data_IF_640281369541
#
_entry.id   IF_640281369541
#
_cell.length_a   1.000
_cell.length_b   1.000
_cell.length_c   1.000
_cell.angle_alpha   90.00
_cell.angle_beta   90.00
_cell.angle_gamma   90.00
#
_symmetry.space_group_name_H-M   'P 1'
#
loop_
_entity.id
_entity.type
_entity.pdbx_description
1 polymer ?
#
# COMPACT_ATOMS: atom_id res chain seq x y z
N UNK A 1 -4.75 -11.64 -53.79
CA UNK A 1 -5.71 -10.88 -52.59
C UNK A 1 -6.71 -12.00 -52.44
N UNK A 2 -6.45 -12.98 -51.28
CA UNK A 2 -7.48 -13.92 -51.11
C UNK A 2 -8.87 -13.18 -50.14
N UNK A 3 -9.63 -13.45 -51.04
CA UNK A 3 -11.14 -12.47 -50.44
C UNK A 3 -11.59 -13.37 -49.76
N UNK A 4 -11.61 -12.71 -48.60
CA UNK A 4 -12.73 -13.67 -47.30
C UNK A 4 -12.46 -14.62 -46.59
N UNK A 5 -11.07 -15.22 -46.14
CA UNK A 5 -10.81 -15.73 -45.40
C UNK A 5 -11.82 -15.88 -43.70
N UNK A 6 -12.60 -15.03 -43.55
CA UNK A 6 -13.85 -15.04 -42.62
C UNK A 6 -14.55 -15.74 -42.98
N UNK A 7 -14.93 -15.86 -44.21
CA UNK A 7 -16.27 -16.66 -44.37
C UNK A 7 -16.08 -18.07 -43.88
N UNK A 8 -15.21 -18.63 -43.79
CA UNK A 8 -14.79 -19.89 -43.05
C UNK A 8 -14.81 -20.21 -41.69
N UNK A 9 -15.22 -19.34 -40.92
CA UNK A 9 -15.12 -19.00 -39.44
C UNK A 9 -16.56 -19.31 -39.19
N UNK A 10 -16.84 -19.81 -38.28
CA UNK A 10 -18.28 -20.48 -37.46
C UNK A 10 -18.13 -19.06 -36.86
N UNK A 11 -19.27 -18.27 -36.29
CA UNK A 11 -19.67 -17.53 -35.66
C UNK A 11 -18.77 -16.81 -34.70
N UNK A 12 -18.65 -17.98 -33.99
CA UNK A 12 -18.34 -18.20 -32.34
C UNK A 12 -16.63 -17.42 -32.59
N UNK A 13 -15.74 -17.90 -33.75
CA UNK A 13 -14.46 -17.70 -33.76
C UNK A 13 -14.44 -16.43 -34.44
N UNK A 14 -15.22 -15.73 -35.39
CA UNK A 14 -15.47 -14.59 -35.91
C UNK A 14 -14.10 -13.48 -35.46
N UNK A 15 -14.37 -13.09 -33.91
CA UNK A 15 -14.58 -11.81 -33.14
C UNK A 15 -13.30 -12.50 -32.53
N UNK A 16 -12.88 -13.99 -31.76
CA UNK A 16 -12.33 -14.14 -30.39
C UNK A 16 -10.48 -13.66 -31.35
N UNK A 17 -9.66 -13.56 -30.09
CA UNK A 17 -8.53 -13.22 -30.68
C UNK A 17 -8.17 -14.71 -30.60
N UNK A 18 -6.92 -14.88 -31.45
CA UNK A 18 -6.03 -16.15 -31.01
C UNK A 18 -5.86 -16.67 -30.01
N UNK A 19 -6.19 -17.75 -29.74
CA UNK A 19 -5.62 -18.51 -28.07
C UNK A 19 -6.85 -17.94 -26.93
N UNK A 20 -7.85 -17.16 -27.45
CA UNK A 20 -9.10 -16.98 -26.26
C UNK A 20 -9.48 -17.94 -25.70
N UNK A 21 -9.84 -19.62 -26.40
CA UNK A 21 -10.13 -20.37 -25.40
C UNK A 21 -8.80 -20.97 -24.44
N UNK A 22 -7.73 -20.45 -24.57
CA UNK A 22 -6.89 -20.51 -23.49
C UNK A 22 -6.91 -19.68 -22.49
N UNK A 23 -7.65 -18.39 -22.23
CA UNK A 23 -7.40 -17.24 -21.72
C UNK A 23 -8.22 -17.69 -20.53
N UNK A 24 -7.61 -16.90 -19.21
CA UNK A 24 -8.31 -17.74 -18.01
C UNK A 24 -9.05 -16.11 -17.59
N UNK A 25 -10.23 -16.34 -16.45
CA UNK A 25 -10.59 -14.95 -16.75
C UNK A 25 -9.70 -13.66 -15.72
N UNK A 26 -8.38 -13.85 -15.48
CA UNK A 26 -7.57 -13.20 -14.80
C UNK A 26 -6.77 -12.59 -15.98
N UNK A 27 -6.42 -12.89 -17.41
CA UNK A 27 -5.45 -12.70 -18.24
C UNK A 27 -6.23 -11.57 -19.32
N UNK A 28 -5.15 -10.67 -19.52
CA UNK A 28 -5.78 -9.99 -20.46
C UNK A 28 -4.62 -9.84 -21.73
N UNK A 29 -5.25 -9.11 -23.12
CA UNK A 29 -4.50 -9.68 -23.91
C UNK A 29 -3.66 -8.77 -24.30
N UNK A 30 -1.81 -8.53 -24.39
CA UNK A 30 -1.31 -7.62 -25.07
C UNK A 30 -0.42 -8.31 -26.01
N UNK A 31 0.25 -7.16 -26.07
CA UNK A 31 1.10 -6.88 -27.56
C UNK A 31 2.73 -7.80 -26.80
N UNK A 32 3.03 -8.85 -26.96
CA UNK A 32 4.21 -9.30 -27.02
C UNK A 32 5.73 -8.38 -27.26
N UNK A 33 6.54 -8.19 -26.52
CA UNK A 33 8.10 -7.62 -26.66
C UNK A 33 8.85 -8.54 -26.65
N UNK A 34 9.07 -9.19 -27.73
CA UNK A 34 9.56 -10.39 -27.19
C UNK A 34 11.09 -10.54 -26.82
N UNK A 35 11.38 -11.40 -25.81
CA UNK A 35 12.36 -12.16 -25.23
C UNK A 35 12.11 -13.48 -24.99
N UNK A 36 11.01 -13.83 -25.32
CA UNK A 36 11.14 -15.63 -24.74
C UNK A 36 10.78 -16.36 -25.81
N UNK A 37 11.79 -17.56 -25.98
CA UNK A 37 12.18 -18.03 -27.00
C UNK A 37 11.18 -18.18 -27.97
N UNK A 38 9.43 -18.76 -27.44
CA UNK A 38 8.17 -18.81 -28.14
C UNK A 38 7.63 -17.88 -28.68
N UNK A 39 7.82 -16.66 -28.20
CA UNK A 39 7.23 -14.93 -28.36
C UNK A 39 7.69 -14.96 -29.89
N UNK A 40 7.03 -14.73 -31.17
CA UNK A 40 7.20 -13.91 -32.21
C UNK A 40 7.15 -12.86 -32.16
N UNK A 41 7.83 -11.77 -32.29
CA UNK A 41 7.74 -10.43 -32.34
C UNK A 41 6.39 -10.19 -32.88
N UNK A 42 5.83 -8.85 -32.23
CA UNK A 42 4.45 -8.42 -32.45
C UNK A 42 3.27 -9.42 -32.78
N UNK A 43 3.09 -10.36 -32.12
CA UNK A 43 1.97 -11.43 -31.71
C UNK A 43 1.06 -11.00 -30.34
N UNK A 44 -0.05 -10.76 -30.26
CA UNK A 44 -0.99 -11.02 -29.42
C UNK A 44 -0.40 -12.10 -28.33
N UNK A 45 -0.13 -12.12 -27.44
CA UNK A 45 -0.28 -12.92 -25.74
C UNK A 45 -1.40 -12.67 -24.91
N UNK A 46 -2.01 -13.71 -24.32
CA UNK A 46 -2.47 -13.59 -22.99
C UNK A 46 -1.37 -13.35 -22.14
N UNK A 47 -1.68 -12.33 -21.25
CA UNK A 47 -0.76 -12.33 -20.21
C UNK A 47 -1.27 -12.58 -19.00
N UNK A 48 -1.22 -12.73 -17.84
CA UNK A 48 -1.78 -12.62 -16.54
C UNK A 48 -1.97 -11.29 -16.35
N UNK A 49 -3.32 -10.86 -16.31
CA UNK A 49 -3.74 -9.66 -14.97
C UNK A 49 -3.10 -8.90 -13.86
N UNK A 50 -2.28 -9.92 -13.42
CA UNK A 50 -1.56 -9.33 -12.34
C UNK A 50 -0.46 -8.36 -12.26
N UNK A 51 0.02 -8.85 -13.75
CA UNK A 51 1.16 -8.29 -14.54
C UNK A 51 0.93 -6.53 -14.97
N UNK A 52 -0.56 -6.65 -14.86
CA UNK A 52 -0.74 -5.34 -15.12
C UNK A 52 -0.93 -4.33 -13.98
N UNK A 53 -0.88 -4.60 -12.77
CA UNK A 53 -1.67 -3.68 -11.58
C UNK A 53 -1.03 -3.52 -10.49
N UNK A 54 -0.32 -2.51 -11.10
CA UNK A 54 0.69 -1.82 -10.06
C UNK A 54 -0.40 -0.80 -9.95
N UNK A 55 -0.80 -0.62 -8.02
CA UNK A 55 -1.88 0.38 -7.62
C UNK A 55 -0.46 0.88 -6.62
N UNK A 56 -1.06 2.89 -6.03
CA UNK A 56 -0.07 2.90 -5.61
C UNK A 56 -0.77 4.02 -4.19
N UNK A 57 -0.33 3.40 -3.04
CA UNK A 57 -1.46 4.14 -1.90
C UNK A 57 -0.92 5.13 -1.25
N UNK A 58 -1.13 6.26 -1.32
CA UNK A 58 -0.64 7.22 -0.48
C UNK A 58 -1.07 7.78 0.72
N UNK A 59 -0.11 8.47 1.48
CA UNK A 59 -0.36 8.14 3.19
C UNK A 59 0.27 9.46 3.59
N UNK A 60 -0.33 10.77 3.90
CA UNK A 60 0.20 11.91 4.88
C UNK A 60 -0.33 11.80 5.81
N UNK A 61 0.71 12.57 7.06
CA UNK A 61 0.33 12.55 8.25
C UNK A 61 1.57 13.95 8.88
N UNK A 62 0.96 14.43 9.70
CA UNK A 62 1.67 15.61 10.54
C UNK A 62 1.27 14.75 12.64
N UNK A 63 2.86 15.27 12.69
CA UNK A 63 2.81 14.17 14.50
C UNK A 63 3.79 15.24 15.27
N UNK A 64 3.56 15.39 16.56
CA UNK A 64 4.73 15.55 17.10
C UNK A 64 4.75 14.66 17.85
N UNK A 65 6.47 14.58 17.98
CA UNK A 65 6.62 13.15 18.29
C UNK A 65 6.94 12.83 19.24
N UNK A 66 6.59 11.43 20.01
CA UNK A 66 6.66 10.74 21.25
C UNK A 66 7.40 9.85 21.14
N UNK A 67 7.33 9.01 22.16
CA UNK A 67 8.04 7.86 22.18
C UNK A 67 7.23 6.53 22.08
N UNK A 68 5.83 6.61 22.19
CA UNK A 68 5.05 5.87 21.69
C UNK A 68 4.63 6.17 20.06
N UNK A 69 4.14 5.13 19.79
CA UNK A 69 3.80 5.11 17.93
C UNK A 69 2.45 6.30 18.19
N UNK A 70 2.46 7.31 17.33
CA UNK A 70 1.13 8.00 16.92
C UNK A 70 0.26 7.49 15.86
N UNK A 71 -0.99 7.16 15.69
CA UNK A 71 -1.72 7.64 14.58
C UNK A 71 -3.07 7.79 14.75
N UNK A 72 -3.81 7.97 13.20
CA UNK A 72 -5.02 8.41 13.24
C UNK A 72 -5.52 9.70 14.02
N UNK A 73 -6.74 10.64 13.62
CA UNK A 73 -6.95 11.48 14.11
C UNK A 73 -7.60 11.80 15.43
N UNK A 74 -7.49 12.62 16.19
CA UNK A 74 -8.22 12.92 17.55
C UNK A 74 -9.41 14.07 17.04
N UNK A 75 -10.74 12.77 16.82
CA UNK A 75 -12.16 13.52 16.70
C UNK A 75 -12.49 14.60 17.40
N UNK A 76 -12.05 14.14 19.28
CA UNK A 76 -12.32 15.50 19.89
C UNK A 76 -11.68 16.83 20.12
N UNK A 77 -10.48 16.81 19.08
CA UNK A 77 -9.83 17.81 18.49
C UNK A 77 -9.93 18.93 17.46
N UNK A 78 -10.21 20.22 17.31
CA UNK A 78 -10.06 21.16 16.46
C UNK A 78 -8.52 20.88 15.68
N UNK A 79 -8.32 19.63 15.90
CA UNK A 79 -6.41 19.99 14.95
C UNK A 79 -6.91 19.98 13.11
N UNK A 80 -5.51 19.81 12.34
CA UNK A 80 -5.69 19.83 11.49
C UNK A 80 -5.75 18.21 10.76
N UNK A 81 -6.62 18.18 9.97
CA UNK A 81 -7.00 16.55 9.25
C UNK A 81 -5.81 15.68 9.25
N UNK A 82 -5.05 16.37 9.04
CA UNK A 82 -3.58 15.24 9.01
C UNK A 82 -2.75 14.99 10.46
N UNK A 83 -3.05 15.71 11.61
CA UNK A 83 -2.66 15.67 12.82
C UNK A 83 -2.70 13.83 13.02
N UNK A 84 -1.87 12.71 13.48
CA UNK A 84 -1.44 12.11 13.94
C UNK A 84 -1.23 11.98 15.65
N UNK A 85 -2.82 11.86 16.07
CA UNK A 85 -2.64 12.21 17.71
C UNK A 85 -3.02 11.38 18.52
N UNK A 86 -3.61 9.82 18.10
CA UNK A 86 -3.64 8.88 18.93
C UNK A 86 -2.51 8.01 19.46
N UNK A 87 -2.61 7.87 20.87
CA UNK A 87 -1.52 7.24 20.90
C UNK A 87 -1.82 5.46 20.59
N UNK A 88 -0.99 5.05 20.27
CA UNK A 88 -1.11 3.49 20.77
C UNK A 88 -0.07 2.50 21.13
N UNK A 89 1.09 2.79 21.81
CA UNK A 89 1.96 2.19 22.30
C UNK A 89 3.45 2.64 22.28
N UNK A 90 4.30 2.04 22.49
CA UNK A 90 5.55 1.93 22.32
C UNK A 90 6.06 0.85 21.58
N UNK A 91 5.30 0.20 21.09
CA UNK A 91 5.74 -1.00 20.25
C UNK A 91 4.45 -1.77 19.38
N UNK A 92 4.08 -1.91 17.85
CA UNK A 92 3.29 -1.94 17.53
C UNK A 92 2.72 -3.37 18.20
N UNK A 93 3.63 -4.57 17.88
CA UNK A 93 3.38 -6.04 18.21
C UNK A 93 2.60 -6.33 19.49
N UNK A 94 3.22 -5.35 20.39
CA UNK A 94 3.00 -5.98 22.30
C UNK A 94 1.94 -4.39 22.83
N UNK A 95 1.61 -4.10 21.98
CA UNK A 95 0.67 -2.58 22.75
C UNK A 95 -0.62 -2.78 22.49
N UNK A 96 -1.20 -3.67 22.05
CA UNK A 96 -2.52 -4.23 22.28
C UNK A 96 -3.52 -3.96 20.74
N UNK A 97 -4.81 -3.91 20.80
CA UNK A 97 -5.54 -3.95 19.95
C UNK A 97 -6.34 -2.74 19.72
N UNK A 98 -6.40 -1.84 18.44
CA UNK A 98 -7.51 -0.85 18.10
C UNK A 98 -8.75 -1.16 18.16
N UNK A 99 -9.67 -0.46 20.03
CA UNK A 99 -10.78 -0.18 19.66
C UNK A 99 -11.99 0.15 18.34
N UNK A 100 -12.89 -0.81 18.15
CA UNK A 100 -13.55 -0.17 17.22
C UNK A 100 -13.92 1.03 17.13
N UNK A 101 -13.96 2.11 17.81
CA UNK A 101 -14.06 3.53 17.55
C UNK A 101 -12.79 3.85 17.21
N UNK A 102 -11.51 3.36 16.92
CA UNK A 102 -10.38 3.37 16.87
C UNK A 102 -10.29 3.63 15.24
N UNK A 103 -11.08 2.24 14.38
CA UNK A 103 -11.25 2.44 13.22
C UNK A 103 -11.72 4.02 12.71
N UNK A 104 -12.52 4.99 13.04
CA UNK A 104 -12.97 5.92 12.86
C UNK A 104 -11.73 7.27 13.00
N UNK A 105 -11.06 7.02 13.70
CA UNK A 105 -9.87 7.71 13.40
C UNK A 105 -8.43 7.92 12.39
N UNK A 106 -8.71 6.34 11.87
CA UNK A 106 -8.04 5.98 11.08
C UNK A 106 -7.65 6.89 9.55
N UNK A 107 -8.54 8.25 9.68
CA UNK A 107 -8.36 9.21 8.29
C UNK A 107 -7.33 8.72 7.82
N UNK A 108 -5.99 9.23 7.78
CA UNK A 108 -5.10 8.73 7.03
C UNK A 108 -5.17 7.38 6.19
N UNK A 109 -5.62 6.23 6.51
CA UNK A 109 -5.59 5.14 6.25
C UNK A 109 -6.19 5.01 4.63
N UNK A 110 -5.75 3.83 4.12
CA UNK A 110 -6.40 3.45 2.93
C UNK A 110 -7.44 2.25 2.88
N UNK A 111 -8.58 1.61 2.59
CA UNK A 111 -8.79 0.07 2.25
C UNK A 111 -8.79 0.11 1.08
N UNK A 112 -8.10 -1.67 1.14
CA UNK A 112 -7.05 -1.91 -0.10
C UNK A 112 -8.53 -2.90 -0.84
N UNK A 113 -9.20 -2.87 -2.12
CA UNK A 113 -10.50 -3.19 -2.73
C UNK A 113 -9.90 -4.82 -3.15
N UNK A 114 -8.66 -5.20 -3.24
CA UNK A 114 -8.39 -6.23 -3.57
C UNK A 114 -7.28 -7.16 -2.97
N UNK A 115 -6.90 -8.31 -3.27
CA UNK A 115 -6.04 -8.89 -2.59
C UNK A 115 -4.62 -8.54 -3.31
N UNK A 116 -3.60 -8.36 -2.73
CA UNK A 116 -2.73 -7.42 -3.70
C UNK A 116 -1.11 -7.87 -2.52
N UNK A 117 0.17 -7.97 -3.31
CA UNK A 117 1.30 -7.53 -2.53
C UNK A 117 2.33 -6.21 -2.55
N UNK A 118 2.46 -6.05 -1.46
CA UNK A 118 3.23 -4.71 -0.87
C UNK A 118 4.79 -4.96 -1.97
N UNK A 119 4.79 -3.92 -3.08
CA UNK A 119 6.51 -4.46 -3.69
C UNK A 119 7.55 -2.75 -3.01
N UNK A 120 6.70 -2.48 -2.62
CA UNK A 120 7.68 -1.10 -2.13
C UNK A 120 6.95 -0.03 -0.94
N UNK A 121 7.78 0.73 -0.64
CA UNK A 121 7.06 2.13 0.43
C UNK A 121 8.24 3.35 -0.12
N UNK A 122 7.69 3.82 -0.52
CA UNK A 122 8.58 5.44 -0.81
C UNK A 122 7.85 6.36 -0.49
N UNK A 123 8.43 7.78 -0.34
CA UNK A 123 8.25 8.80 0.17
C UNK A 123 9.18 9.91 0.42
N UNK A 124 8.95 10.74 1.21
CA UNK A 124 9.51 11.84 2.53
C UNK A 124 9.05 11.66 4.24
N UNK A 125 9.84 12.26 4.74
CA UNK A 125 9.81 12.85 5.77
C UNK A 125 10.69 13.83 6.07
N UNK A 126 9.71 15.10 6.79
CA UNK A 126 10.73 16.15 7.33
C UNK A 126 10.79 16.11 9.18
N UNK A 127 11.63 16.48 9.41
CA UNK A 127 11.46 16.57 11.23
C UNK A 127 12.56 18.03 11.60
N UNK A 128 12.24 18.78 12.53
CA UNK A 128 12.94 19.77 12.87
C UNK A 128 13.93 19.24 14.22
N UNK A 129 13.81 17.57 14.47
CA UNK A 129 14.74 16.93 15.42
C UNK A 129 15.97 16.74 15.19
N UNK A 130 16.73 15.93 15.83
CA UNK A 130 18.22 15.00 15.25
C UNK A 130 17.31 13.40 15.41
N UNK A 131 16.67 13.32 16.13
CA UNK A 131 16.26 11.84 16.51
C UNK A 131 15.99 10.76 15.77
N UNK A 132 16.17 9.95 15.91
CA UNK A 132 15.79 8.34 14.79
C UNK A 132 14.03 8.11 15.02
N UNK A 133 13.62 8.64 14.03
CA UNK A 133 11.89 8.62 13.60
C UNK A 133 11.72 7.26 13.19
N UNK A 134 11.02 6.18 13.59
CA UNK A 134 10.43 5.15 13.14
C UNK A 134 8.91 5.53 12.64
N UNK A 135 8.81 4.84 11.57
CA UNK A 135 7.46 4.73 10.70
C UNK A 135 7.05 3.33 10.36
N UNK A 136 5.99 3.05 10.86
CA UNK A 136 5.27 1.57 10.94
C UNK A 136 4.67 1.42 9.81
N UNK A 137 4.35 0.97 8.72
CA UNK A 137 2.94 0.90 7.80
C UNK A 137 2.36 -0.40 8.44
N UNK A 138 1.29 -0.28 8.88
CA UNK A 138 0.33 -1.05 9.12
C UNK A 138 -0.80 -1.26 8.35
N UNK A 139 -1.15 -2.70 8.62
CA UNK A 139 -2.79 -3.22 8.14
C UNK A 139 -3.66 -3.93 9.28
N UNK A 140 -4.83 -3.49 9.13
CA UNK A 140 -5.84 -4.44 9.96
C UNK A 140 -6.91 -5.05 9.30
N UNK A 141 -7.38 -5.83 9.67
CA UNK A 141 -9.02 -6.44 8.85
C UNK A 141 -10.09 -6.26 9.57
N UNK A 142 -10.65 -5.27 8.91
CA UNK A 142 -11.97 -4.90 9.96
C UNK A 142 -13.00 -6.25 10.31
N UNK A 143 -13.55 -6.13 11.18
CA UNK A 143 -14.20 -7.82 11.51
C UNK A 143 -15.53 -7.16 11.71
N UNK A 144 -16.62 -7.44 11.14
CA UNK A 144 -18.10 -6.74 11.60
C UNK A 144 -18.50 -7.69 13.04
N UNK A 145 -19.37 -6.79 13.70
CA UNK A 145 -19.82 -7.13 15.15
C UNK A 145 -19.10 -7.42 16.14
N UNK A 146 -17.80 -7.04 16.27
CA UNK A 146 -16.84 -7.38 17.09
C UNK A 146 -16.92 -6.12 18.10
N UNK A 147 -16.85 -6.48 19.64
CA UNK A 147 -16.87 -5.63 19.99
C UNK A 147 -15.11 -5.13 21.18
N UNK A 148 -14.58 -6.25 20.46
CA UNK A 148 -13.28 -5.87 21.27
C UNK A 148 -12.08 -5.41 20.21
N UNK A 149 -11.11 -5.26 20.53
CA UNK A 149 -10.44 -4.34 19.34
C UNK A 149 -9.31 -5.42 18.65
N UNK A 150 -8.69 -4.99 17.19
CA UNK A 150 -8.50 -5.84 16.45
C UNK A 150 -6.76 -5.39 16.27
N UNK A 151 -6.10 -6.40 16.65
CA UNK A 151 -4.67 -6.00 17.18
C UNK A 151 -3.95 -5.24 15.13
N UNK A 152 -2.88 -4.78 15.21
CA UNK A 152 -2.47 -4.04 14.21
C UNK A 152 -1.55 -5.02 13.16
N UNK A 153 -1.42 -5.51 12.17
CA UNK A 153 0.00 -6.25 11.61
C UNK A 153 0.88 -5.03 10.94
N UNK A 154 2.37 -5.36 11.45
CA UNK A 154 3.17 -4.54 10.74
C UNK A 154 3.38 -4.96 9.42
N UNK A 155 3.20 -4.38 8.17
CA UNK A 155 3.55 -4.72 6.60
C UNK A 155 4.97 -4.21 6.87
N UNK A 156 5.72 -3.30 7.44
CA UNK A 156 7.02 -3.07 7.87
C UNK A 156 7.31 -2.23 8.56
N UNK A 157 8.32 -1.47 8.94
CA UNK A 157 8.55 -0.89 10.11
C UNK A 157 10.60 -0.17 9.74
N UNK A 158 10.14 1.16 9.43
CA UNK A 158 11.37 2.20 8.77
C UNK A 158 11.98 3.00 9.33
N UNK A 159 12.83 2.93 9.71
CA UNK A 159 14.22 3.82 11.14
C UNK A 159 14.95 4.76 10.59
N UNK A 160 14.36 5.65 9.89
CA UNK A 160 14.78 7.10 9.27
C UNK A 160 15.79 7.83 10.50
N UNK A 161 16.86 7.64 9.95
CA UNK A 161 18.25 8.13 10.92
C UNK A 161 18.62 9.34 9.89
N UNK A 162 19.73 10.29 10.48
CA UNK A 162 20.80 11.40 9.78
C UNK A 162 19.43 12.58 9.71
N UNK A 163 19.17 12.82 10.38
CA UNK A 163 17.83 13.81 10.72
C UNK A 163 18.23 15.06 11.68
N UNK A 164 18.46 16.43 11.30
CA UNK A 164 19.27 17.50 11.61
C UNK A 164 18.46 18.78 12.11
N UNK A 165 18.49 19.23 12.92
CA UNK A 165 18.44 20.67 13.70
C UNK A 165 17.03 21.46 13.29
N UNK A 166 17.20 21.44 11.88
CA UNK A 166 16.77 22.36 10.77
C UNK A 166 15.89 21.55 9.60
N UNK A 167 14.65 21.12 10.37
CA UNK A 167 13.52 20.91 9.09
C UNK A 167 14.26 19.57 7.85
N UNK A 168 15.19 18.90 7.80
CA UNK A 168 15.43 18.35 6.86
C UNK A 168 14.41 17.48 6.56
N UNK A 169 14.93 17.64 4.74
CA UNK A 169 13.73 16.21 3.88
C UNK A 169 14.61 15.30 4.04
N UNK A 170 14.01 13.89 4.21
CA UNK A 170 14.66 12.81 4.31
C UNK A 170 13.65 11.70 3.34
N UNK A 171 14.63 11.35 2.05
CA UNK A 171 13.20 10.23 1.23
C UNK A 171 13.49 8.73 1.66
N UNK A 172 12.77 8.33 1.78
CA UNK A 172 12.08 6.94 2.44
C UNK A 172 12.06 5.89 0.93
N UNK A 173 12.60 5.08 0.97
CA UNK A 173 12.44 3.85 -0.15
C UNK A 173 13.10 2.69 0.46
N UNK A 174 12.03 1.88 1.01
CA UNK A 174 12.70 0.94 1.55
C UNK A 174 11.43 -0.34 -0.03
N UNK A 175 12.37 -1.59 0.07
CA UNK A 175 12.11 -2.57 -1.10
C UNK A 175 12.19 -3.93 -0.43
N UNK A 176 11.98 -4.08 0.30
CA UNK A 176 12.36 -5.10 1.15
C UNK A 176 11.44 -5.00 2.63
N UNK A 177 10.12 -5.44 2.35
CA UNK A 177 8.93 -5.55 2.37
C UNK A 177 8.65 -7.29 3.69
N UNK A 178 8.42 -6.71 4.81
CA UNK A 178 8.28 -7.78 5.86
C UNK A 178 7.00 -8.63 5.69
N UNK A 179 5.89 -8.07 5.97
CA UNK A 179 4.83 -8.81 5.11
C UNK A 179 4.39 -7.98 4.29
N UNK A 180 4.33 -8.53 2.92
CA UNK A 180 3.90 -8.18 1.50
C UNK A 180 2.53 -8.49 1.78
N UNK A 181 1.93 -9.55 2.22
CA UNK A 181 0.35 -9.98 1.42
C UNK A 181 -0.55 -8.85 1.84
N UNK A 182 -1.44 -8.47 1.62
CA UNK A 182 -2.66 -7.96 1.41
C UNK A 182 -4.15 -8.07 1.23
N UNK A 183 -5.05 -8.84 2.13
CA UNK A 183 -6.13 -8.92 1.47
C UNK A 183 -7.60 -7.53 1.49
N UNK A 184 -8.19 -7.80 0.29
CA UNK A 184 -9.01 -7.15 -0.01
C UNK A 184 -10.31 -6.92 1.59
N UNK A 185 -10.51 -5.72 1.80
CA UNK A 185 -11.07 -5.25 2.66
C UNK A 185 -10.10 -4.77 3.89
N UNK A 186 -8.81 -5.12 3.76
CA UNK A 186 -7.56 -4.89 4.93
C UNK A 186 -7.77 -3.19 4.82
N UNK A 187 -7.47 -2.40 5.56
CA UNK A 187 -6.73 -1.33 5.93
C UNK A 187 -5.60 -0.69 6.14
N UNK A 188 -4.80 -0.42 5.15
CA UNK A 188 -3.34 0.10 5.39
C UNK A 188 -3.42 1.63 5.81
N UNK A 189 -1.94 1.80 7.12
CA UNK A 189 -2.12 3.21 7.34
C UNK A 189 -1.26 3.47 8.10
N UNK A 190 -0.54 4.63 8.59
CA UNK A 190 0.75 4.91 8.76
C UNK A 190 0.93 4.93 10.59
N UNK A 191 2.19 4.33 11.15
CA UNK A 191 1.88 4.71 12.59
C UNK A 191 3.17 5.59 12.58
N UNK A 192 3.57 6.87 13.76
CA UNK A 192 5.03 7.36 13.60
C UNK A 192 5.20 7.14 14.92
N UNK A 193 6.34 6.89 15.80
CA UNK A 193 7.06 7.08 17.00
C UNK A 193 8.39 8.15 16.71
N UNK A 194 9.41 9.01 17.75
CA UNK A 194 10.33 8.83 17.78
C UNK A 194 11.03 9.07 18.80
N UNK A 195 12.59 8.47 18.59
CA UNK A 195 13.37 8.00 20.17
C UNK A 195 13.05 8.88 21.33
N UNK A 196 12.77 10.19 20.99
CA UNK A 196 12.48 11.43 22.10
C UNK A 196 11.95 12.34 21.92
N UNK A 197 10.97 12.35 22.75
CA UNK A 197 9.65 13.72 22.07
C UNK A 197 9.76 14.64 21.62
N UNK A 198 9.03 15.26 21.76
CA UNK A 198 9.02 17.01 20.94
C UNK A 198 9.34 17.38 19.50
N UNK A 199 9.77 16.84 18.42
CA UNK A 199 10.12 16.95 17.26
C UNK A 199 8.79 17.25 16.52
N UNK A 200 8.32 18.00 15.52
CA UNK A 200 7.13 18.30 14.36
C UNK A 200 7.69 17.60 13.41
N UNK A 201 7.30 16.65 12.88
CA UNK A 201 7.67 15.17 11.87
C UNK A 201 6.09 15.44 11.24
N UNK A 202 6.57 15.39 9.67
CA UNK A 202 5.41 15.07 8.52
C UNK A 202 6.29 14.49 7.86
N UNK A 203 5.52 13.01 7.40
CA UNK A 203 5.52 11.99 6.35
C UNK A 203 4.73 12.46 5.50
N UNK A 204 5.44 11.67 4.17
CA UNK A 204 4.43 11.36 2.64
C UNK A 204 4.56 10.49 2.32
N UNK A 205 4.20 9.03 2.38
CA UNK A 205 4.10 8.02 1.89
C UNK A 205 3.16 7.70 0.95
N UNK A 206 3.93 6.64 -0.49
CA UNK A 206 3.49 5.90 -1.03
C UNK A 206 3.56 4.62 -0.98
N UNK A 207 2.68 3.70 -0.65
CA UNK A 207 3.17 2.17 -0.99
C UNK A 207 2.54 1.69 -1.90
N UNK A 208 3.50 1.17 -2.66
CA UNK A 208 3.24 0.73 -4.62
C UNK A 208 3.29 -0.45 -4.20
N UNK A 209 1.69 -1.23 -4.49
CA UNK A 209 1.42 -3.11 -4.37
C UNK A 209 1.26 -3.04 -6.04
N UNK A 210 1.17 -4.50 -6.13
CA UNK A 210 0.96 -5.77 -7.09
C UNK A 210 -0.08 -5.99 -6.91
N UNK A 211 -1.16 -6.59 -7.63
CA UNK A 211 -2.47 -7.85 -7.58
C UNK A 211 -2.01 -8.91 -7.98
N UNK A 212 -2.37 -10.00 -7.09
CA UNK A 212 -1.80 -11.20 -7.48
C UNK A 212 -3.13 -12.38 -7.53
#
# INVERSE_FOLDING_TARGET
MAANEHKNLSDINRHNPKGFENATNETVLSKSIGTAPTNTDGNLVWQNKSLMGVTDYKMQGYVTGTLNYKYGEDIADTKSPFEMAVDYGSSVVSSGSLSPTAFFRIGQGCVIPQNVNVSSISGWLTSNGTNVVTIAVCKITPVEGIATGVTPIVIDEIAVTGLGNNAMLVRINESTITTASISAGDIIFPMVKEATAGSSIYINLTVQTTAF
#
